data_IF_338905960398
#
_entry.id   IF_338905960398
#
_cell.length_a   1.000
_cell.length_b   1.000
_cell.length_c   1.000
_cell.angle_alpha   90.00
_cell.angle_beta   90.00
_cell.angle_gamma   90.00
#
_symmetry.space_group_name_H-M   'P 1'
#
loop_
_entity.id
_entity.type
_entity.pdbx_description
1 polymer ?
#
# COMPACT_ATOMS: atom_id res chain seq x y z
N UNK A 1 3.85 -18.19 22.49
CA UNK A 1 5.13 -18.74 21.78
C UNK A 1 6.01 -19.43 23.27
N UNK A 2 5.54 -20.38 23.43
CA UNK A 2 6.22 -21.45 24.59
C UNK A 2 6.47 -23.25 24.10
N UNK A 3 7.42 -22.78 23.32
CA UNK A 3 8.28 -23.58 22.41
C UNK A 3 9.49 -24.16 23.10
N UNK A 4 10.48 -25.06 23.49
CA UNK A 4 11.51 -25.35 24.31
C UNK A 4 12.92 -25.41 23.57
N UNK A 5 12.08 -25.22 22.25
CA UNK A 5 13.58 -23.90 21.03
C UNK A 5 12.66 -23.53 19.86
N UNK A 6 13.42 -22.79 19.65
CA UNK A 6 13.03 -21.52 18.41
C UNK A 6 12.67 -22.17 17.00
N UNK A 7 13.37 -23.99 17.06
CA UNK A 7 13.07 -24.71 15.49
C UNK A 7 11.74 -25.51 16.02
N UNK A 8 11.08 -25.72 17.18
CA UNK A 8 10.49 -26.20 17.45
C UNK A 8 8.84 -24.97 17.33
N UNK A 9 8.96 -23.82 17.69
CA UNK A 9 8.01 -22.35 17.23
C UNK A 9 8.11 -22.45 15.87
N UNK A 10 9.00 -22.29 15.39
CA UNK A 10 9.35 -22.59 13.32
C UNK A 10 8.00 -23.50 12.91
N UNK A 11 8.19 -25.15 13.30
CA UNK A 11 7.44 -25.66 13.26
C UNK A 11 5.94 -25.65 12.98
N UNK A 12 5.67 -25.10 14.64
CA UNK A 12 4.28 -24.68 14.88
C UNK A 12 3.69 -24.15 14.04
N UNK A 13 4.49 -22.68 14.01
CA UNK A 13 3.80 -21.68 12.90
C UNK A 13 3.76 -22.07 11.45
N UNK A 14 4.77 -23.23 10.83
CA UNK A 14 4.58 -23.71 9.82
C UNK A 14 3.49 -24.22 9.73
N UNK A 15 3.04 -25.44 10.98
CA UNK A 15 1.63 -25.98 10.86
C UNK A 15 0.79 -25.25 11.01
N UNK A 16 0.46 -23.96 11.49
CA UNK A 16 -0.69 -23.41 11.64
C UNK A 16 -1.08 -22.33 9.95
N UNK A 17 0.33 -21.76 9.79
CA UNK A 17 -0.14 -21.30 8.74
C UNK A 17 -0.31 -22.28 7.41
N UNK A 18 0.19 -23.46 7.35
CA UNK A 18 -0.10 -24.44 6.45
C UNK A 18 -2.18 -24.97 6.27
N UNK A 19 -2.10 -25.06 7.62
CA UNK A 19 -3.97 -25.74 8.14
C UNK A 19 -4.28 -24.64 8.01
N UNK A 20 -4.46 -23.45 7.97
CA UNK A 20 -4.91 -22.18 7.40
C UNK A 20 -5.42 -22.13 6.14
N UNK A 21 -3.98 -22.05 5.14
CA UNK A 21 -3.87 -21.88 4.04
C UNK A 21 -4.99 -23.44 3.30
N UNK A 22 -4.58 -24.55 3.62
CA UNK A 22 -5.37 -25.59 2.95
C UNK A 22 -6.94 -25.55 3.67
N UNK A 23 -6.91 -25.26 4.65
CA UNK A 23 -8.42 -25.94 4.92
C UNK A 23 -9.33 -24.83 4.93
N UNK A 24 -8.47 -23.36 4.76
CA UNK A 24 -9.91 -22.32 5.23
C UNK A 24 -9.50 -21.05 3.64
N UNK A 25 -8.01 -20.98 3.43
CA UNK A 25 -8.13 -19.63 2.14
C UNK A 25 -8.03 -20.53 1.04
N UNK A 26 -7.91 -21.92 0.67
CA UNK A 26 -7.92 -22.72 -0.47
C UNK A 26 -9.22 -22.64 -0.78
N UNK A 27 -10.16 -23.02 -0.26
CA UNK A 27 -11.56 -23.49 -0.45
C UNK A 27 -12.36 -21.53 -1.02
N UNK A 28 -11.95 -20.99 -0.35
CA UNK A 28 -12.32 -19.22 -0.56
C UNK A 28 -11.82 -18.54 -1.85
N UNK A 29 -10.40 -19.18 -2.61
CA UNK A 29 -9.68 -18.64 -3.31
C UNK A 29 -9.91 -18.17 -4.25
N UNK A 30 -11.20 -18.63 -5.00
CA UNK A 30 -11.91 -18.04 -6.05
C UNK A 30 -12.69 -16.84 -5.82
N UNK A 31 -13.25 -16.82 -4.20
CA UNK A 31 -14.00 -15.15 -4.15
C UNK A 31 -13.23 -14.64 -3.71
N UNK A 32 -12.36 -14.55 -3.43
CA UNK A 32 -10.79 -14.41 -2.99
C UNK A 32 -10.16 -13.36 -4.73
N UNK A 33 -9.91 -14.07 -5.42
CA UNK A 33 -9.48 -13.68 -6.84
C UNK A 33 -10.78 -12.91 -7.45
N UNK A 34 -11.63 -13.50 -7.50
CA UNK A 34 -12.69 -12.39 -8.01
C UNK A 34 -13.22 -11.37 -7.35
N UNK A 35 -12.50 -11.12 -6.24
CA UNK A 35 -13.34 -9.96 -5.30
C UNK A 35 -12.43 -8.44 -5.67
N UNK A 36 -11.20 -9.24 -5.49
CA UNK A 36 -9.72 -8.68 -6.03
C UNK A 36 -9.40 -8.02 -7.51
N UNK A 37 -10.20 -8.76 -8.50
CA UNK A 37 -10.27 -8.68 -10.27
C UNK A 37 -11.15 -7.22 -10.00
N UNK A 38 -12.37 -7.41 -9.06
CA UNK A 38 -13.18 -5.98 -9.09
C UNK A 38 -12.62 -4.84 -8.63
N UNK A 39 -12.22 -5.41 -7.70
CA UNK A 39 -11.14 -3.70 -7.10
C UNK A 39 -10.07 -3.26 -8.34
N UNK A 40 -9.09 -4.06 -9.40
CA UNK A 40 -8.45 -4.19 -10.07
C UNK A 40 -9.20 -3.63 -11.50
N UNK A 41 -10.36 -4.06 -11.94
CA UNK A 41 -11.20 -3.36 -13.17
C UNK A 41 -11.79 -1.79 -12.48
N UNK A 42 -12.09 -1.57 -11.26
CA UNK A 42 -12.67 -0.38 -10.83
C UNK A 42 -11.24 0.44 -10.80
N UNK A 43 -9.70 0.16 -10.43
CA UNK A 43 -8.96 1.47 -10.59
C UNK A 43 -8.57 1.39 -12.05
N UNK A 44 -8.90 0.09 -12.85
CA UNK A 44 -8.38 0.28 -14.27
C UNK A 44 -9.35 1.54 -14.91
N UNK A 45 -10.50 1.41 -14.55
CA UNK A 45 -11.66 2.85 -15.15
C UNK A 45 -10.83 3.98 -14.76
N UNK A 46 -10.79 4.24 -13.05
CA UNK A 46 -10.94 5.31 -12.81
C UNK A 46 -9.18 5.63 -13.17
N UNK A 47 -8.09 5.17 -13.25
CA UNK A 47 -6.85 5.50 -13.97
C UNK A 47 -6.82 5.99 -15.13
N UNK A 48 -7.54 5.02 -16.24
CA UNK A 48 -8.12 5.63 -17.67
C UNK A 48 -8.14 6.83 -17.66
N UNK A 49 -9.36 7.18 -17.09
CA UNK A 49 -10.16 9.03 -16.83
C UNK A 49 -9.08 9.78 -16.49
N UNK A 50 -8.16 9.19 -14.93
CA UNK A 50 -7.09 10.58 -14.81
C UNK A 50 -6.11 10.42 -15.97
N UNK A 51 -5.83 9.70 -16.65
CA UNK A 51 -4.54 9.85 -17.53
C UNK A 51 -5.25 10.37 -18.99
N UNK A 52 -6.19 10.29 -19.26
CA UNK A 52 -7.13 10.75 -19.93
C UNK A 52 -6.82 12.64 -20.00
N UNK A 53 -7.44 12.78 -18.92
CA UNK A 53 -7.48 14.27 -18.43
C UNK A 53 -6.03 15.11 -18.25
N UNK A 54 -5.20 14.18 -17.41
CA UNK A 54 -3.39 14.64 -17.87
C UNK A 54 -3.05 14.65 -19.55
N UNK A 55 -3.36 13.84 -19.90
CA UNK A 55 -2.98 13.82 -21.56
C UNK A 55 -4.05 15.06 -22.25
N UNK A 56 -4.92 15.49 -21.66
CA UNK A 56 -6.17 16.69 -22.75
C UNK A 56 -5.08 18.08 -22.37
N UNK A 57 -4.45 18.18 -21.36
CA UNK A 57 -3.52 19.20 -20.67
C UNK A 57 -2.94 19.92 -22.01
N UNK A 58 -2.12 18.92 -22.83
CA UNK A 58 -1.11 19.05 -23.72
C UNK A 58 -2.08 19.58 -25.19
N UNK A 59 -3.59 19.56 -24.88
CA UNK A 59 -3.98 19.80 -26.15
C UNK A 59 -3.91 21.27 -26.45
N UNK A 60 -3.16 21.92 -27.90
CA UNK A 60 -3.57 23.46 -27.60
C UNK A 60 -4.90 24.37 -27.03
N UNK A 61 -5.14 24.58 -26.80
CA UNK A 61 -6.67 25.30 -26.28
C UNK A 61 -6.63 26.44 -27.40
N UNK A 62 -7.61 25.86 -28.03
CA UNK A 62 -7.89 26.46 -29.50
C UNK A 62 -8.45 28.36 -29.06
N UNK A 63 -7.22 28.70 -29.38
CA UNK A 63 -7.70 30.16 -28.70
C UNK A 63 -9.22 31.13 -29.32
N UNK A 64 -9.88 30.91 -28.41
CA UNK A 64 -11.45 31.31 -28.89
C UNK A 64 -11.43 32.94 -30.07
N UNK A 65 -11.64 32.42 -30.93
CA UNK A 65 -11.62 33.40 -32.28
C UNK A 65 -11.82 34.50 -31.57
N UNK A 66 -11.09 35.49 -31.89
CA UNK A 66 -11.00 36.91 -31.22
C UNK A 66 -12.53 37.40 -32.24
N UNK A 67 -13.34 38.09 -31.48
CA UNK A 67 -14.63 38.95 -31.57
C UNK A 67 -13.35 40.43 -31.36
N UNK A 68 -13.81 40.68 -32.72
CA UNK A 68 -13.32 42.31 -33.38
C UNK A 68 -13.63 43.27 -32.99
N UNK A 69 -13.88 43.68 -31.35
CA UNK A 69 -14.59 44.70 -30.94
C UNK A 69 -14.03 44.97 -29.35
N UNK A 70 -13.22 45.93 -28.99
CA UNK A 70 -12.52 46.07 -27.64
C UNK A 70 -11.90 46.45 -27.28
N UNK A 71 -11.67 48.22 -28.11
CA UNK A 71 -10.41 48.56 -27.94
C UNK A 71 -10.47 49.55 -26.31
N UNK A 72 -10.06 48.98 -25.08
CA UNK A 72 -10.18 49.65 -24.07
C UNK A 72 -9.07 48.69 -23.10
N UNK A 73 -8.02 49.69 -22.82
CA UNK A 73 -7.24 50.12 -21.73
C UNK A 73 -7.03 48.39 -21.06
N UNK A 74 -6.50 47.20 -21.35
CA UNK A 74 -5.86 45.76 -20.25
C UNK A 74 -4.79 46.20 -19.59
N UNK A 75 -4.75 47.28 -18.48
CA UNK A 75 -3.13 46.79 -18.09
C UNK A 75 -2.86 45.40 -18.47
N UNK A 76 -0.90 45.31 -18.35
CA UNK A 76 -0.50 43.94 -18.93
C UNK A 76 -0.85 42.92 -17.72
N UNK A 77 -1.28 41.93 -17.40
CA UNK A 77 -0.87 41.42 -16.83
C UNK A 77 0.93 40.58 -16.65
N UNK A 78 1.74 40.73 -15.50
CA UNK A 78 2.98 39.83 -15.85
C UNK A 78 2.63 38.76 -16.57
N UNK A 79 3.95 38.68 -17.45
CA UNK A 79 3.79 37.84 -18.26
C UNK A 79 4.95 37.08 -17.36
N UNK A 80 4.55 35.79 -17.06
CA UNK A 80 5.18 34.72 -15.91
C UNK A 80 6.19 34.30 -17.41
N UNK A 81 7.62 34.95 -17.06
CA UNK A 81 8.83 34.77 -17.55
C UNK A 81 9.39 33.23 -18.09
N UNK A 82 8.64 31.89 -16.87
CA UNK A 82 8.61 30.65 -17.10
C UNK A 82 7.24 30.03 -17.06
N UNK A 83 6.00 29.69 -17.88
CA UNK A 83 5.30 28.97 -17.59
C UNK A 83 5.97 27.37 -17.51
N UNK A 84 5.02 27.00 -15.84
CA UNK A 84 5.35 25.31 -15.54
C UNK A 84 4.66 24.81 -16.64
N UNK A 85 5.62 23.65 -17.40
CA UNK A 85 5.10 22.97 -18.18
C UNK A 85 3.57 22.50 -18.13
N UNK A 86 2.39 22.19 -18.86
CA UNK A 86 1.20 21.68 -18.67
C UNK A 86 0.93 20.63 -17.72
N UNK A 87 1.64 19.39 -18.19
CA UNK A 87 1.63 18.37 -17.55
C UNK A 87 2.18 18.31 -15.78
N UNK A 88 2.93 19.12 -15.78
CA UNK A 88 3.37 19.78 -14.50
C UNK A 88 2.04 20.20 -13.36
N UNK A 89 1.54 21.45 -14.05
CA UNK A 89 0.89 22.20 -13.64
C UNK A 89 -1.00 20.53 -13.24
N UNK A 90 -0.74 19.88 -14.33
CA UNK A 90 -1.89 18.81 -14.13
C UNK A 90 -1.42 17.96 -13.23
N UNK A 91 0.16 17.72 -12.71
CA UNK A 91 0.45 16.87 -11.77
C UNK A 91 0.20 17.25 -10.51
N UNK A 92 0.27 18.97 -10.15
CA UNK A 92 0.10 19.74 -9.31
C UNK A 92 -0.90 19.73 -8.69
N UNK A 93 -2.31 19.67 -9.72
CA UNK A 93 -3.48 19.90 -9.61
C UNK A 93 -4.02 18.10 -9.21
N UNK A 94 -3.89 17.29 -9.16
CA UNK A 94 -3.82 15.94 -8.63
C UNK A 94 -3.23 15.94 -7.28
N UNK A 95 -2.53 16.22 -7.12
CA UNK A 95 -1.59 16.30 -5.95
C UNK A 95 -2.49 16.96 -5.11
N UNK A 96 -2.95 18.00 -5.33
CA UNK A 96 -4.27 19.05 -4.53
C UNK A 96 -5.84 18.03 -4.14
N UNK A 97 -6.15 17.37 -5.26
CA UNK A 97 -7.35 16.83 -5.01
C UNK A 97 -7.10 15.52 -4.72
N UNK A 98 -5.95 14.23 -4.20
CA UNK A 98 -5.72 13.38 -3.23
C UNK A 98 -6.13 14.09 -1.70
N UNK A 99 -5.76 15.40 -0.97
CA UNK A 99 -5.60 15.58 -0.11
C UNK A 99 -7.71 15.99 0.25
N UNK A 100 -8.38 15.40 -0.68
CA UNK A 100 -9.77 16.06 -0.51
C UNK A 100 -10.70 14.93 -1.36
N UNK A 101 -10.00 13.50 -1.44
CA UNK A 101 -11.34 12.95 -2.04
C UNK A 101 -10.99 11.57 -0.81
N UNK A 102 -12.22 10.37 -1.74
CA UNK A 102 -12.08 9.80 -0.27
C UNK A 102 -10.74 8.38 -0.63
N UNK A 103 -10.57 7.51 -0.18
CA UNK A 103 -9.49 6.52 0.06
C UNK A 103 -9.59 5.94 -1.60
N UNK A 104 -10.38 5.30 -1.67
CA UNK A 104 -10.25 4.86 -3.26
C UNK A 104 -9.29 5.70 -4.05
N UNK A 105 -9.93 6.71 -4.79
CA UNK A 105 -9.84 8.21 -5.45
C UNK A 105 -8.63 7.99 -5.25
N UNK A 106 -8.36 8.59 -4.11
CA UNK A 106 -6.72 9.34 -3.22
C UNK A 106 -5.49 8.19 -3.76
N UNK A 107 -5.88 6.96 -3.73
CA UNK A 107 -5.51 5.90 -4.11
C UNK A 107 -4.89 5.80 -5.60
N UNK A 108 -5.87 5.63 -6.38
CA UNK A 108 -5.66 5.73 -7.64
C UNK A 108 -4.87 7.17 -8.38
N UNK A 109 -4.92 8.40 -7.84
CA UNK A 109 -4.30 9.19 -7.97
C UNK A 109 -2.52 9.15 -7.36
N UNK A 110 -2.21 8.64 -6.15
CA UNK A 110 -1.81 8.46 -5.64
C UNK A 110 -0.44 7.72 -6.96
N UNK A 111 -1.07 6.53 -6.94
CA UNK A 111 -0.45 5.69 -8.17
C UNK A 111 0.28 6.27 -9.24
N UNK A 112 -0.99 7.17 -9.54
CA UNK A 112 -0.52 8.11 -11.16
C UNK A 112 0.19 8.80 -10.96
N UNK A 113 0.04 9.40 -9.50
CA UNK A 113 0.69 10.61 -9.48
C UNK A 113 2.61 9.86 -8.81
N UNK A 114 2.92 8.74 -8.74
CA UNK A 114 4.12 8.31 -8.55
C UNK A 114 4.46 7.89 -10.22
N UNK A 115 3.85 7.20 -10.58
CA UNK A 115 4.41 7.08 -12.19
C UNK A 115 4.64 8.28 -13.10
N UNK A 116 3.29 9.27 -13.02
CA UNK A 116 3.95 10.16 -13.43
C UNK A 116 4.83 11.30 -13.30
N UNK A 117 5.55 11.54 -12.10
CA UNK A 117 6.30 11.94 -11.41
C UNK A 117 8.01 11.49 -12.22
N UNK A 118 7.70 10.04 -11.98
CA UNK A 118 8.91 9.41 -12.66
C UNK A 118 9.41 9.88 -13.76
N UNK A 119 7.99 9.44 -14.78
CA UNK A 119 8.38 9.94 -16.30
C UNK A 119 8.67 11.49 -16.74
N UNK A 120 8.08 12.54 -16.02
CA UNK A 120 8.56 13.89 -15.89
C UNK A 120 9.76 14.11 -15.45
N UNK A 121 10.31 13.70 -14.19
CA UNK A 121 11.74 13.60 -13.55
C UNK A 121 12.49 12.80 -14.64
N UNK A 122 12.45 11.89 -15.80
CA UNK A 122 13.54 11.34 -16.33
C UNK A 122 13.33 12.06 -17.73
N UNK A 123 12.24 12.29 -18.38
CA UNK A 123 12.22 12.53 -19.84
C UNK A 123 11.59 14.40 -19.68
N UNK A 124 11.28 14.66 -18.97
CA UNK A 124 10.91 16.39 -18.82
C UNK A 124 9.73 16.64 -19.48
N UNK A 125 8.88 15.55 -19.69
CA UNK A 125 7.72 15.64 -20.91
C UNK A 125 6.96 14.03 -20.92
N UNK A 126 5.35 14.13 -21.03
CA UNK A 126 4.84 12.84 -21.08
C UNK A 126 5.32 12.07 -22.77
N UNK A 127 5.84 11.55 -23.11
CA UNK A 127 6.21 10.65 -24.42
C UNK A 127 5.52 9.33 -24.19
N UNK A 128 5.31 9.07 -23.34
CA UNK A 128 4.72 7.40 -22.74
C UNK A 128 3.55 7.13 -23.64
N UNK A 129 3.49 6.20 -23.87
CA UNK A 129 2.09 5.29 -24.49
C UNK A 129 1.21 5.56 -23.33
N UNK A 130 -0.40 5.84 -23.73
CA UNK A 130 -1.08 6.17 -22.59
C UNK A 130 -1.49 4.94 -22.01
N UNK A 131 -1.97 3.71 -22.48
CA UNK A 131 -2.11 2.59 -22.02
C UNK A 131 -0.87 2.25 -21.11
N UNK A 132 0.05 2.14 -21.35
CA UNK A 132 1.06 1.50 -20.29
C UNK A 132 0.97 2.60 -19.13
N UNK A 133 1.18 3.85 -19.09
CA UNK A 133 0.92 4.95 -18.08
C UNK A 133 -0.40 4.12 -17.07
N UNK A 134 -1.27 3.50 -17.80
CA UNK A 134 -2.54 3.21 -16.85
C UNK A 134 -2.00 2.04 -16.55
N UNK A 135 -1.47 1.16 -17.44
CA UNK A 135 -0.91 -0.38 -16.51
C UNK A 135 -0.24 0.05 -15.49
N UNK A 136 1.25 0.98 -15.74
CA UNK A 136 1.60 0.69 -14.92
C UNK A 136 1.39 1.47 -13.01
N UNK A 137 -0.09 2.76 -13.26
CA UNK A 137 -0.01 2.76 -12.36
C UNK A 137 -1.28 1.85 -11.67
N UNK A 138 -2.26 1.20 -12.36
CA UNK A 138 -2.31 0.16 -11.79
C UNK A 138 -1.39 -1.07 -11.37
N UNK A 139 -0.19 -1.38 -11.49
CA UNK A 139 0.58 -2.04 -11.25
C UNK A 139 1.17 -1.49 -9.53
N UNK A 140 1.23 -0.08 -9.18
CA UNK A 140 1.55 0.87 -8.34
C UNK A 140 0.27 0.68 -7.30
N UNK A 141 -1.05 0.75 -7.63
CA UNK A 141 -2.07 0.95 -7.18
C UNK A 141 -2.44 -0.82 -6.64
N UNK A 142 -2.13 -2.18 -7.26
CA UNK A 142 -2.44 -3.31 -6.77
C UNK A 142 -1.55 -3.38 -5.69
N UNK A 143 -0.08 -2.63 -5.89
CA UNK A 143 1.13 -3.48 -4.65
C UNK A 143 0.53 -2.53 -3.79
N UNK A 144 -0.17 -1.63 -3.66
CA UNK A 144 -0.07 -0.75 -2.25
C UNK A 144 -1.54 -0.92 -1.65
N UNK A 145 -2.41 -0.38 -2.45
CA UNK A 145 -4.08 -0.17 -2.04
C UNK A 145 -4.33 -1.65 -2.38
N UNK A 146 -4.10 -2.46 -3.36
CA UNK A 146 -4.88 -3.46 -3.81
C UNK A 146 -4.46 -4.45 -2.87
N UNK A 147 -3.26 -4.43 -1.98
CA UNK A 147 -3.07 -5.24 -1.06
C UNK A 147 -3.85 -5.51 0.29
N UNK A 148 -3.69 -4.06 0.38
CA UNK A 148 -4.50 -3.70 1.86
C UNK A 148 -6.02 -4.19 1.46
N UNK A 149 -6.74 -4.08 0.21
CA UNK A 149 -8.06 -4.82 0.07
C UNK A 149 -8.32 -6.39 0.31
N UNK A 150 -7.15 -7.02 -0.28
CA UNK A 150 -7.05 -8.64 -0.29
C UNK A 150 -6.55 -8.86 1.21
N UNK A 151 -6.16 -8.29 2.07
CA UNK A 151 -6.06 -8.22 3.47
C UNK A 151 -7.43 -7.76 3.95
N UNK A 152 -8.33 -7.15 3.88
CA UNK A 152 -9.41 -7.28 4.37
C UNK A 152 -10.34 -8.01 3.72
N UNK A 153 -10.06 -8.90 2.51
CA UNK A 153 -10.82 -10.12 2.00
C UNK A 153 -10.76 -11.32 2.83
N UNK A 154 -9.64 -11.37 2.97
CA UNK A 154 -8.87 -12.43 3.79
C UNK A 154 -8.98 -12.74 5.57
N UNK A 155 -8.97 -11.10 5.91
CA UNK A 155 -9.45 -11.60 7.30
C UNK A 155 -10.48 -12.14 7.86
N UNK A 156 -11.99 -11.70 7.77
CA UNK A 156 -12.51 -12.85 8.07
C UNK A 156 -12.56 -14.59 8.54
N UNK A 157 -11.91 -14.89 7.24
CA UNK A 157 -11.11 -16.18 6.35
C UNK A 157 -10.19 -16.70 8.06
N UNK A 158 -9.12 -15.70 8.22
CA UNK A 158 -8.33 -16.08 9.14
C UNK A 158 -8.92 -15.93 10.57
N UNK A 159 -9.91 -15.15 10.80
CA UNK A 159 -10.89 -15.11 12.11
C UNK A 159 -11.22 -16.44 12.59
N UNK A 160 -12.21 -17.23 11.24
CA UNK A 160 -13.22 -17.96 11.36
C UNK A 160 -11.82 -19.59 12.02
N UNK A 161 -10.51 -19.00 11.36
CA UNK A 161 -9.81 -20.47 10.92
C UNK A 161 -9.08 -20.07 12.56
N UNK A 162 -8.81 -19.02 12.88
CA UNK A 162 -8.36 -19.00 14.44
C UNK A 162 -9.13 -19.55 15.63
N UNK A 163 -10.65 -18.62 15.33
CA UNK A 163 -11.65 -19.55 16.08
C UNK A 163 -11.81 -20.98 16.42
N UNK A 164 -12.26 -21.42 15.15
CA UNK A 164 -11.69 -23.03 15.21
C UNK A 164 -11.13 -24.58 15.28
N UNK A 165 -9.55 -23.13 15.35
CA UNK A 165 -8.52 -23.91 15.24
C UNK A 165 -8.11 -24.05 17.30
N UNK A 166 -8.76 -22.98 17.49
CA UNK A 166 -8.46 -22.29 18.91
C UNK A 166 -7.20 -21.24 19.03
N UNK A 167 -6.63 -20.84 17.66
CA UNK A 167 -5.62 -19.70 18.15
C UNK A 167 -6.07 -18.52 18.93
N UNK A 168 -5.05 -18.55 19.86
CA UNK A 168 -5.21 -16.98 20.32
C UNK A 168 -4.51 -15.64 19.70
N UNK A 169 -5.55 -14.85 19.34
CA UNK A 169 -5.26 -13.71 19.09
C UNK A 169 -4.85 -12.67 19.98
N UNK A 170 -3.50 -11.86 19.28
CA UNK A 170 -3.01 -11.09 20.17
C UNK A 170 -3.89 -9.80 20.53
N UNK A 171 -4.25 -9.19 21.79
CA UNK A 171 -5.01 -8.01 22.38
C UNK A 171 -4.68 -7.05 21.89
N UNK A 172 -5.34 -5.99 21.08
CA UNK A 172 -5.16 -4.62 20.63
C UNK A 172 -4.52 -4.22 21.81
N UNK A 173 -3.13 -3.60 21.67
CA UNK A 173 -3.04 -2.71 23.10
C UNK A 173 -2.68 -0.96 22.25
N UNK A 174 -3.40 -0.06 23.05
CA UNK A 174 -3.03 1.28 22.54
C UNK A 174 -1.52 1.73 22.56
N UNK A 175 -1.19 1.45 23.94
CA UNK A 175 0.61 1.59 24.24
C UNK A 175 1.56 -0.03 23.97
N UNK A 176 1.60 -0.20 23.06
CA UNK A 176 2.36 -1.58 22.90
C UNK A 176 3.80 -1.40 23.26
N UNK A 177 3.95 -2.63 24.56
CA UNK A 177 5.42 -3.18 24.41
C UNK A 177 6.76 -3.85 23.85
N UNK A 178 7.50 -2.88 22.93
CA UNK A 178 8.28 -3.84 22.12
C UNK A 178 9.69 -3.84 22.72
N UNK A 179 9.96 -5.63 23.05
CA UNK A 179 11.31 -5.95 23.81
C UNK A 179 12.29 -6.23 22.17
N UNK A 180 13.26 -5.41 22.17
CA UNK A 180 13.94 -5.68 20.81
C UNK A 180 15.29 -5.95 21.45
N UNK A 181 15.90 -7.01 21.12
CA UNK A 181 17.15 -7.64 21.09
C UNK A 181 18.45 -7.12 20.01
N UNK A 182 19.32 -6.84 19.84
CA UNK A 182 20.14 -6.74 19.43
C UNK A 182 21.36 -7.59 19.37
N UNK A 183 22.28 -7.80 18.10
CA UNK A 183 23.30 -8.29 18.33
C UNK A 183 24.26 -9.34 17.11
N UNK A 184 24.87 -9.28 16.96
CA UNK A 184 26.04 -9.97 16.45
C UNK A 184 25.44 -11.81 16.05
N UNK A 185 25.37 -12.20 15.08
CA UNK A 185 25.19 -13.55 14.70
C UNK A 185 26.01 -14.43 15.91
N UNK A 186 25.00 -16.11 16.64
CA UNK A 186 25.60 -16.33 17.90
C UNK A 186 25.98 -15.54 18.87
N UNK A 187 25.50 -14.11 19.17
CA UNK A 187 26.08 -13.46 20.28
C UNK A 187 24.88 -14.19 21.21
N UNK A 188 24.43 -14.99 21.62
CA UNK A 188 23.49 -15.39 22.10
C UNK A 188 21.74 -14.83 22.97
N UNK A 189 21.86 -13.85 21.85
CA UNK A 189 20.37 -13.52 21.21
C UNK A 189 19.01 -14.10 21.83
N UNK A 190 19.17 -15.54 21.61
CA UNK A 190 18.16 -16.06 22.07
C UNK A 190 18.00 -17.16 23.47
N UNK A 191 19.43 -16.81 24.23
CA UNK A 191 19.65 -17.17 25.65
C UNK A 191 18.40 -16.16 26.16
N UNK A 192 18.39 -15.10 25.84
CA UNK A 192 18.04 -13.81 26.80
C UNK A 192 16.53 -14.38 27.02
N UNK A 193 15.78 -14.90 26.20
CA UNK A 193 14.38 -14.97 26.45
C UNK A 193 13.88 -15.27 27.76
N UNK A 194 14.69 -16.12 28.84
CA UNK A 194 13.95 -16.32 29.61
C UNK A 194 14.12 -14.57 31.29
N UNK A 195 15.55 -14.09 30.48
CA UNK A 195 15.24 -12.73 30.80
C UNK A 195 13.95 -11.77 30.49
N UNK A 196 13.45 -11.69 28.99
CA UNK A 196 12.71 -10.94 28.52
C UNK A 196 11.37 -11.42 28.90
N UNK A 197 10.90 -12.53 29.47
CA UNK A 197 9.74 -13.26 30.30
C UNK A 197 9.49 -12.63 32.29
N UNK A 198 11.12 -12.63 32.70
CA UNK A 198 10.94 -12.25 33.75
C UNK A 198 10.87 -10.65 33.93
N UNK A 199 11.05 -10.31 32.85
CA UNK A 199 10.28 -8.82 32.48
C UNK A 199 9.39 -8.40 32.47
N UNK A 200 8.75 -8.89 31.26
CA UNK A 200 7.61 -8.65 31.00
C UNK A 200 6.59 -9.11 32.68
N UNK A 201 6.34 -10.53 33.33
CA UNK A 201 6.22 -10.29 34.63
C UNK A 201 6.32 -9.30 35.50
N UNK A 202 7.06 -8.92 35.34
CA UNK A 202 7.52 -7.57 36.13
C UNK A 202 6.89 -6.65 36.08
N UNK A 203 6.83 -6.03 34.64
CA UNK A 203 5.67 -4.96 34.23
C UNK A 203 4.34 -5.72 34.47
N UNK A 204 3.89 -6.70 34.50
CA UNK A 204 2.17 -7.04 34.83
C UNK A 204 1.87 -7.55 33.45
N UNK A 205 2.75 -7.56 32.32
CA UNK A 205 2.19 -8.37 30.90
C UNK A 205 2.50 -9.86 30.75
N UNK A 206 1.54 -10.04 30.72
CA UNK A 206 1.58 -11.70 30.39
C UNK A 206 2.22 -12.30 29.53
N UNK A 207 3.24 -13.22 29.57
CA UNK A 207 3.93 -13.48 28.43
C UNK A 207 3.32 -13.95 27.15
N UNK A 208 2.02 -14.72 27.02
CA UNK A 208 1.16 -14.89 26.41
C UNK A 208 1.08 -13.82 25.33
N UNK A 209 0.91 -12.56 25.60
CA UNK A 209 0.62 -11.77 25.15
C UNK A 209 1.44 -10.78 23.82
N UNK A 210 2.88 -10.92 24.08
CA UNK A 210 3.87 -11.34 23.24
C UNK A 210 3.93 -12.15 22.01
N UNK A 211 4.03 -11.03 21.09
CA UNK A 211 4.44 -11.85 19.73
C UNK A 211 6.03 -12.10 19.36
N UNK A 212 6.55 -12.96 19.53
CA UNK A 212 7.68 -13.14 18.48
C UNK A 212 7.80 -13.13 16.58
N UNK A 213 8.82 -11.32 16.79
CA UNK A 213 8.82 -11.53 15.46
C UNK A 213 10.31 -11.37 15.14
N UNK A 214 10.37 -12.53 14.66
CA UNK A 214 12.25 -13.06 13.95
C UNK A 214 12.15 -13.29 12.56
N UNK A 215 12.90 -12.69 11.70
CA UNK A 215 13.09 -12.75 9.99
C UNK A 215 13.46 -14.18 9.84
N UNK A 216 14.52 -15.29 10.68
CA UNK A 216 14.81 -16.16 10.33
C UNK A 216 13.45 -17.09 10.63
N UNK A 217 12.46 -16.57 10.94
CA UNK A 217 11.67 -17.90 10.71
C UNK A 217 10.46 -17.42 9.55
N UNK A 218 10.63 -16.55 9.03
CA UNK A 218 9.99 -15.97 7.55
C UNK A 218 10.44 -16.41 5.94
N UNK A 219 12.33 -16.36 6.31
CA UNK A 219 13.20 -16.67 5.62
C UNK A 219 13.23 -18.23 5.02
N UNK A 220 12.68 -19.35 6.12
CA UNK A 220 12.50 -20.52 5.46
C UNK A 220 11.90 -20.76 4.72
N UNK A 221 10.23 -20.00 4.73
CA UNK A 221 9.18 -19.99 3.75
C UNK A 221 9.38 -19.68 2.59
N UNK A 222 10.20 -18.23 2.48
CA UNK A 222 10.57 -17.78 0.77
C UNK A 222 11.89 -18.27 0.30
#
# INVERSE_FOLDING_TARGET
PDGPSYEYLGLQLRGMVDRVYRHYMTPEMQDIAAGFDLVRQRAKQELTVLVDEICSFDAPQKKPKSSFFGFLKRQPKPVDINPKPPELQALDQLRQRVRNEDDFPAACMTALISVVSGILGKQGRIVTDRQLIVDLALRVFCNDHGSAEIGHLIAPIFEKAAKAEGYRFLPAQSEPIVMNTKGASAAGKSTIRPQQRRLAERMGVPWEDFALISPDYWRKYL
#
